data_IF_958104057443
#
_entry.id   IF_958104057443
#
_cell.length_a   1.000
_cell.length_b   1.000
_cell.length_c   1.000
_cell.angle_alpha   90.00
_cell.angle_beta   90.00
_cell.angle_gamma   90.00
#
_symmetry.space_group_name_H-M   'P 1'
#
loop_
_entity.id
_entity.type
_entity.pdbx_description
1 polymer ?
#
# COMPACT_ATOMS: atom_id res chain seq x y z
N UNK A 1 -78.77 -53.88 13.60
CA UNK A 1 -77.69 -54.42 13.83
C UNK A 1 -77.18 -53.73 12.48
N UNK A 2 -77.34 -52.60 12.21
CA UNK A 2 -76.12 -51.70 10.47
C UNK A 2 -74.74 -51.08 11.47
N UNK A 3 -74.86 -50.91 12.86
CA UNK A 3 -73.58 -50.01 13.30
C UNK A 3 -72.43 -50.72 13.31
N UNK A 4 -71.69 -51.51 13.47
CA UNK A 4 -70.39 -52.10 13.53
C UNK A 4 -69.86 -52.54 12.22
N UNK A 5 -70.28 -53.10 11.41
CA UNK A 5 -69.68 -52.33 9.86
C UNK A 5 -68.90 -51.27 9.41
N UNK A 6 -69.85 -50.51 9.31
CA UNK A 6 -69.80 -49.13 9.35
C UNK A 6 -68.40 -48.72 10.02
N UNK A 7 -68.36 -48.87 11.40
CA UNK A 7 -67.07 -48.12 12.71
C UNK A 7 -66.11 -49.28 12.18
N UNK A 8 -66.05 -50.63 11.68
CA UNK A 8 -64.55 -51.05 11.34
C UNK A 8 -64.00 -50.55 9.52
N UNK A 9 -65.09 -49.97 8.83
CA UNK A 9 -64.65 -49.03 7.83
C UNK A 9 -64.26 -48.31 8.00
N UNK A 10 -64.53 -47.16 8.70
CA UNK A 10 -64.01 -46.33 8.95
C UNK A 10 -62.77 -46.14 9.75
N UNK A 11 -62.28 -47.23 10.85
CA UNK A 11 -61.16 -47.40 11.80
C UNK A 11 -60.43 -47.64 10.84
N UNK A 12 -60.26 -48.75 9.70
CA UNK A 12 -59.39 -49.63 8.36
C UNK A 12 -58.98 -48.01 7.86
N UNK A 13 -60.06 -47.62 7.53
CA UNK A 13 -59.89 -46.32 6.54
C UNK A 13 -58.66 -45.02 6.99
N UNK A 14 -59.01 -44.74 8.24
CA UNK A 14 -58.32 -44.07 9.31
C UNK A 14 -56.78 -44.50 9.19
N UNK A 15 -56.97 -45.86 9.87
CA UNK A 15 -54.96 -47.06 9.88
C UNK A 15 -54.74 -47.15 8.66
N UNK A 16 -55.44 -47.04 7.22
CA UNK A 16 -54.75 -46.78 6.01
C UNK A 16 -53.98 -45.21 5.45
N UNK A 17 -54.92 -44.49 6.12
CA UNK A 17 -54.44 -43.32 5.51
C UNK A 17 -53.28 -42.31 6.53
N UNK A 18 -53.40 -42.94 7.60
CA UNK A 18 -52.27 -43.19 8.79
C UNK A 18 -51.13 -43.35 8.16
N UNK A 19 -50.98 -44.84 7.99
CA UNK A 19 -49.89 -45.64 7.13
C UNK A 19 -49.36 -45.47 6.14
N UNK A 20 -50.19 -44.67 5.18
CA UNK A 20 -49.82 -44.13 3.95
C UNK A 20 -49.04 -43.03 4.10
N UNK A 21 -49.72 -42.13 4.90
CA UNK A 21 -49.24 -41.16 5.68
C UNK A 21 -47.60 -41.28 6.10
N UNK A 22 -47.43 -42.29 6.82
CA UNK A 22 -45.86 -42.11 7.35
C UNK A 22 -45.58 -43.18 5.93
N UNK A 23 -45.57 -43.72 5.66
CA UNK A 23 -44.76 -44.43 4.12
C UNK A 23 -43.72 -43.15 3.47
N UNK A 24 -45.05 -42.46 2.90
CA UNK A 24 -45.08 -41.31 2.24
C UNK A 24 -43.45 -40.21 2.69
N UNK A 25 -44.29 -40.15 4.51
CA UNK A 25 -43.64 -38.95 4.68
C UNK A 25 -41.93 -39.61 5.43
N UNK A 26 -42.10 -40.45 5.32
CA UNK A 26 -40.59 -41.22 6.56
C UNK A 26 -40.06 -41.98 5.17
N UNK A 27 -40.40 -42.65 4.38
CA UNK A 27 -39.59 -43.47 3.70
C UNK A 27 -39.02 -42.57 2.30
N UNK A 28 -40.06 -41.97 1.63
CA UNK A 28 -39.80 -41.22 0.45
C UNK A 28 -39.31 -39.91 0.59
N UNK A 29 -39.54 -39.07 2.00
CA UNK A 29 -39.04 -37.98 2.75
C UNK A 29 -37.41 -37.74 2.22
N UNK A 30 -37.06 -38.70 3.81
CA UNK A 30 -35.79 -38.81 3.57
C UNK A 30 -34.48 -38.99 2.42
N UNK A 31 -34.87 -39.66 1.09
CA UNK A 31 -33.77 -39.59 0.11
C UNK A 31 -34.01 -38.76 -0.39
N UNK A 32 -34.93 -37.70 -0.52
CA UNK A 32 -35.07 -36.46 -1.45
C UNK A 32 -33.86 -35.71 -0.35
N UNK A 33 -34.45 -35.51 0.62
CA UNK A 33 -33.63 -34.81 1.90
C UNK A 33 -31.91 -35.05 2.02
N UNK A 34 -31.71 -36.33 1.44
CA UNK A 34 -30.09 -36.60 1.43
C UNK A 34 -29.89 -36.03 0.34
N UNK A 35 -30.32 -36.16 -0.98
CA UNK A 35 -29.97 -35.57 -2.48
C UNK A 35 -29.99 -34.15 -2.09
N UNK A 36 -31.09 -33.49 -1.53
CA UNK A 36 -30.43 -31.86 -1.34
C UNK A 36 -29.27 -31.43 -0.53
N UNK A 37 -28.89 -32.12 0.46
CA UNK A 37 -27.91 -31.48 0.95
C UNK A 37 -26.78 -31.80 0.89
N UNK A 38 -26.72 -32.94 -0.02
CA UNK A 38 -25.08 -33.39 -0.49
C UNK A 38 -24.82 -32.34 -2.29
N UNK A 39 -25.92 -31.88 -2.09
CA UNK A 39 -26.06 -31.47 -3.89
C UNK A 39 -25.44 -29.67 -3.31
N UNK A 40 -26.09 -29.21 -2.07
CA UNK A 40 -25.76 -28.16 -1.38
C UNK A 40 -24.21 -28.23 -1.00
N UNK A 41 -23.71 -28.92 -0.47
CA UNK A 41 -22.68 -29.65 0.09
C UNK A 41 -21.53 -29.10 -1.26
N UNK A 42 -21.56 -30.48 -1.84
CA UNK A 42 -21.22 -30.08 -3.38
C UNK A 42 -21.09 -28.56 -3.76
N UNK A 43 -22.04 -27.53 -3.63
CA UNK A 43 -21.78 -26.52 -4.68
C UNK A 43 -20.68 -25.61 -3.28
N UNK A 44 -21.12 -26.01 -2.18
CA UNK A 44 -20.34 -24.97 -1.11
C UNK A 44 -18.92 -25.06 -1.17
N UNK A 45 -18.77 -26.28 -1.68
CA UNK A 45 -17.04 -26.67 -1.30
C UNK A 45 -16.27 -26.30 -2.97
N UNK A 46 -17.13 -26.44 -4.20
CA UNK A 46 -17.17 -25.67 -5.22
C UNK A 46 -16.94 -24.13 -5.42
N UNK A 47 -17.96 -23.15 -4.09
CA UNK A 47 -17.90 -22.17 -3.84
C UNK A 47 -16.22 -22.07 -3.55
N UNK A 48 -16.14 -22.40 -2.17
CA UNK A 48 -14.99 -22.88 -1.41
C UNK A 48 -13.47 -22.42 -2.47
N UNK A 49 -13.62 -23.27 -3.01
CA UNK A 49 -12.24 -24.15 -4.31
C UNK A 49 -12.35 -22.68 -4.78
N UNK A 50 -13.40 -22.09 -5.51
CA UNK A 50 -13.48 -20.53 -6.42
C UNK A 50 -12.85 -19.78 -5.47
N UNK A 51 -13.35 -19.75 -4.09
CA UNK A 51 -12.65 -18.11 -3.24
C UNK A 51 -11.42 -18.37 -3.04
N UNK A 52 -10.93 -19.41 -3.08
CA UNK A 52 -9.35 -19.92 -2.00
C UNK A 52 -8.51 -19.84 -3.34
N UNK A 53 -8.77 -19.99 -4.64
CA UNK A 53 -8.14 -20.21 -6.37
C UNK A 53 -8.06 -18.32 -6.02
N UNK A 54 -9.75 -17.64 -6.49
CA UNK A 54 -9.16 -16.44 -6.73
C UNK A 54 -8.13 -15.72 -5.61
N UNK A 55 -8.74 -15.93 -4.51
CA UNK A 55 -7.98 -15.31 -3.14
C UNK A 55 -5.69 -15.59 -3.56
N UNK A 56 -5.77 -16.87 -3.96
CA UNK A 56 -4.18 -17.44 -4.35
C UNK A 56 -3.96 -16.48 -6.01
N UNK A 57 -4.67 -16.13 -6.46
CA UNK A 57 -4.33 -15.41 -7.81
C UNK A 57 -4.45 -13.89 -7.57
N UNK A 58 -5.45 -13.00 -6.78
CA UNK A 58 -5.22 -11.82 -6.45
C UNK A 58 -4.13 -11.75 -5.62
N UNK A 59 -3.41 -12.16 -4.92
CA UNK A 59 -2.20 -12.44 -4.34
C UNK A 59 -0.84 -12.43 -4.98
N UNK A 60 -1.12 -13.27 -5.68
CA UNK A 60 0.17 -13.69 -7.14
C UNK A 60 -0.07 -12.32 -7.51
N UNK A 61 -1.09 -11.76 -8.13
CA UNK A 61 -1.15 -10.30 -8.89
C UNK A 61 -0.46 -9.15 -7.88
N UNK A 62 -0.82 -9.24 -6.84
CA UNK A 62 -0.78 -8.30 -6.10
C UNK A 62 0.81 -8.04 -5.79
N UNK A 63 1.52 -9.19 -5.58
CA UNK A 63 3.02 -9.52 -5.56
C UNK A 63 3.85 -9.04 -6.58
N UNK A 64 3.12 -9.16 -7.92
CA UNK A 64 3.79 -9.10 -9.25
C UNK A 64 3.68 -7.56 -9.44
N UNK A 65 2.85 -6.66 -9.40
CA UNK A 65 2.46 -5.61 -9.33
C UNK A 65 3.40 -4.68 -8.44
N UNK A 66 3.80 -5.21 -7.10
CA UNK A 66 4.80 -4.92 -6.15
C UNK A 66 5.98 -4.86 -6.71
N UNK A 67 6.71 -5.86 -7.20
CA UNK A 67 7.62 -5.90 -7.63
C UNK A 67 7.66 -5.35 -8.51
N UNK A 68 7.09 -4.83 -9.55
CA UNK A 68 6.70 -3.85 -11.35
C UNK A 68 7.05 -2.76 -10.42
N UNK A 69 6.81 -2.44 -9.61
CA UNK A 69 6.71 -0.71 -9.05
C UNK A 69 7.88 -0.41 -8.24
N UNK A 70 8.49 -1.65 -7.38
CA UNK A 70 10.30 -1.69 -6.93
C UNK A 70 10.80 -1.62 -8.19
N UNK A 71 10.64 -2.54 -9.04
CA UNK A 71 11.69 -2.07 -10.53
C UNK A 71 11.77 -0.85 -11.31
N UNK A 72 10.58 -0.67 -11.34
CA UNK A 72 10.23 0.61 -12.26
C UNK A 72 10.88 2.05 -11.18
N UNK A 73 10.74 1.81 -9.38
CA UNK A 73 11.24 2.81 -8.88
C UNK A 73 12.58 2.84 -8.74
N UNK A 74 13.29 1.97 -9.21
CA UNK A 74 14.61 1.48 -8.94
C UNK A 74 15.09 2.16 -10.32
N UNK A 75 14.83 1.56 -11.45
CA UNK A 75 15.38 2.15 -12.86
C UNK A 75 14.93 3.64 -13.00
N UNK A 76 13.99 4.58 -12.35
CA UNK A 76 14.03 6.00 -12.45
C UNK A 76 14.94 6.79 -11.49
N UNK A 77 15.26 6.01 -10.07
CA UNK A 77 16.52 6.57 -9.44
C UNK A 77 17.70 6.17 -10.48
N UNK A 78 17.71 5.18 -11.40
CA UNK A 78 18.96 4.97 -11.82
C UNK A 78 19.20 6.17 -13.30
N UNK A 79 18.12 6.48 -13.67
CA UNK A 79 17.97 7.70 -14.62
C UNK A 79 18.22 8.62 -14.22
N UNK A 80 17.87 9.30 -12.60
CA UNK A 80 17.73 10.66 -12.12
C UNK A 80 19.62 10.50 -11.88
N UNK A 81 20.13 9.44 -11.43
CA UNK A 81 21.49 9.41 -10.95
C UNK A 81 22.15 9.49 -12.58
N UNK A 82 21.61 8.83 -13.77
CA UNK A 82 22.71 9.50 -14.57
C UNK A 82 22.45 10.83 -15.32
N UNK A 83 21.04 11.42 -14.98
CA UNK A 83 20.78 13.03 -16.01
C UNK A 83 21.79 13.89 -14.89
N UNK A 84 21.68 14.14 -13.25
CA UNK A 84 22.25 14.90 -12.32
C UNK A 84 23.88 14.33 -11.95
N UNK A 85 24.34 13.30 -11.90
CA UNK A 85 25.84 13.14 -11.45
C UNK A 85 26.74 13.78 -11.87
N UNK A 86 26.73 14.60 -12.96
CA UNK A 86 27.58 15.27 -13.54
C UNK A 86 27.66 16.82 -13.34
N UNK A 87 26.41 16.96 -12.46
CA UNK A 87 26.28 18.23 -11.94
C UNK A 87 26.31 18.63 -10.49
N UNK A 88 25.98 17.39 -9.39
CA UNK A 88 25.55 17.01 -8.36
C UNK A 88 26.35 16.06 -7.82
N UNK A 89 27.10 15.50 -8.45
CA UNK A 89 28.62 15.01 -7.72
C UNK A 89 29.47 15.70 -6.83
N UNK A 90 29.35 14.94 -5.81
CA UNK A 90 30.71 15.60 -4.66
C UNK A 90 29.97 17.30 -4.01
N UNK A 91 28.80 17.19 -4.23
CA UNK A 91 28.40 18.59 -3.60
C UNK A 91 27.55 18.09 -2.31
N UNK A 92 28.02 18.77 -1.41
CA UNK A 92 27.32 18.40 0.14
C UNK A 92 26.01 19.64 0.35
N UNK A 93 25.26 18.92 0.95
CA UNK A 93 24.10 19.64 1.51
C UNK A 93 23.64 19.28 2.93
N UNK A 94 23.63 20.48 3.14
CA UNK A 94 23.25 20.31 5.05
C UNK A 94 21.34 20.22 5.27
N UNK A 95 21.12 19.23 5.65
CA UNK A 95 19.75 18.61 6.21
C UNK A 95 19.82 19.02 7.72
N UNK A 96 18.52 19.45 7.97
CA UNK A 96 17.84 19.67 9.50
C UNK A 96 16.05 18.60 8.91
N UNK A 97 16.03 18.25 9.78
CA UNK A 97 14.73 17.31 9.76
C UNK A 97 14.28 17.28 11.03
N UNK A 98 12.59 17.70 11.36
CA UNK A 98 11.77 17.05 12.52
C UNK A 98 12.05 15.78 12.89
N UNK A 99 11.98 15.49 14.75
CA UNK A 99 12.55 14.04 14.55
C UNK A 99 11.68 12.88 14.75
N UNK A 100 10.35 12.63 14.05
CA UNK A 100 9.61 12.32 13.53
C UNK A 100 9.55 12.20 12.15
N UNK A 101 10.58 12.31 11.52
CA UNK A 101 10.91 12.35 9.88
C UNK A 101 11.74 11.29 9.99
N UNK A 102 12.04 9.87 9.10
CA UNK A 102 12.80 8.81 8.49
C UNK A 102 13.53 9.24 7.30
N UNK A 103 15.14 10.00 7.70
CA UNK A 103 15.84 10.40 6.52
C UNK A 103 16.26 9.17 5.47
N UNK A 104 16.36 7.64 6.19
CA UNK A 104 16.67 7.20 5.41
C UNK A 104 16.87 6.78 3.62
N UNK A 105 15.17 6.84 3.67
CA UNK A 105 15.09 7.05 1.87
C UNK A 105 15.71 7.61 1.63
N UNK A 106 15.78 9.24 1.97
CA UNK A 106 16.32 10.14 1.13
C UNK A 106 17.68 10.31 1.12
N UNK A 107 18.54 10.15 2.23
CA UNK A 107 19.63 9.51 2.08
C UNK A 107 19.82 8.36 1.05
N UNK A 108 19.46 7.62 1.05
CA UNK A 108 19.81 6.58 -0.08
C UNK A 108 19.83 7.18 -1.58
N UNK A 109 18.46 7.95 -1.84
CA UNK A 109 18.77 8.39 -3.09
C UNK A 109 19.09 9.69 -3.00
N UNK A 110 19.67 10.76 -2.28
CA UNK A 110 20.72 11.77 -1.94
C UNK A 110 21.90 11.32 -2.76
N UNK A 111 22.39 10.26 -1.71
CA UNK A 111 24.01 9.45 -2.06
C UNK A 111 23.77 9.16 -3.61
N UNK A 112 23.02 8.15 -3.78
CA UNK A 112 22.80 7.37 -5.27
C UNK A 112 22.83 8.01 -6.13
N UNK A 113 22.28 9.57 -6.40
CA UNK A 113 22.60 11.47 -7.26
C UNK A 113 24.36 11.48 -7.35
N UNK A 114 24.99 11.08 -5.89
CA UNK A 114 26.73 11.74 -5.79
C UNK A 114 26.34 12.73 -4.82
N UNK A 115 24.98 12.99 -4.24
CA UNK A 115 25.52 14.04 -3.09
C UNK A 115 25.62 13.59 -1.36
N UNK A 116 26.64 15.21 -1.00
CA UNK A 116 26.81 14.00 0.39
C UNK A 116 25.89 14.78 1.32
N UNK A 117 24.90 14.05 2.08
CA UNK A 117 24.10 14.59 3.19
C UNK A 117 24.78 14.96 4.45
N UNK A 118 24.66 16.46 4.95
CA UNK A 118 25.43 16.76 6.19
C UNK A 118 24.43 16.91 7.22
N UNK A 119 24.29 16.29 8.49
CA UNK A 119 23.42 17.26 9.37
C UNK A 119 24.00 18.33 9.73
N UNK A 120 22.75 19.24 9.52
CA UNK A 120 22.81 20.66 10.58
C UNK A 120 22.48 20.56 12.12
N UNK A 121 23.50 21.01 12.83
CA UNK A 121 23.16 21.57 13.93
C UNK A 121 22.47 22.88 14.02
N UNK A 122 22.00 23.47 14.80
CA UNK A 122 20.98 25.02 14.66
C UNK A 122 22.64 25.05 15.45
N UNK A 123 22.48 25.99 14.73
CA UNK A 123 24.26 27.46 15.11
C UNK A 123 25.71 26.66 14.25
N UNK A 124 25.82 25.67 13.40
CA UNK A 124 26.53 25.77 12.41
C UNK A 124 26.24 26.96 11.69
N UNK A 125 27.92 27.18 11.13
CA UNK A 125 27.81 28.21 9.96
C UNK A 125 27.81 27.06 8.70
N UNK A 126 26.52 27.78 7.76
CA UNK A 126 26.93 26.98 6.35
C UNK A 126 28.07 27.43 5.45
N UNK A 127 28.92 26.62 5.56
CA UNK A 127 30.18 26.91 4.96
C UNK A 127 30.01 27.06 3.19
N UNK A 128 29.66 25.73 3.13
CA UNK A 128 29.73 25.06 1.58
C UNK A 128 28.50 24.44 0.89
N UNK A 129 27.58 24.90 0.84
CA UNK A 129 25.92 24.33 0.57
C UNK A 129 24.50 25.08 0.88
N UNK A 130 23.80 24.24 0.10
CA UNK A 130 22.30 24.60 0.49
C UNK A 130 21.90 24.09 1.80
N UNK A 131 20.54 25.02 2.77
CA UNK A 131 19.92 23.79 3.28
C UNK A 131 18.64 23.26 3.15
N UNK A 132 18.63 21.98 3.31
CA UNK A 132 17.45 21.39 3.36
C UNK A 132 16.67 21.23 4.54
N UNK A 133 15.30 21.85 4.64
CA UNK A 133 14.88 21.75 5.95
C UNK A 133 13.39 20.79 5.90
N UNK A 134 12.65 19.59 6.25
CA UNK A 134 12.19 18.59 6.69
C UNK A 134 10.98 18.73 7.15
N UNK A 135 10.35 20.00 7.58
CA UNK A 135 9.65 20.12 8.48
C UNK A 135 7.80 20.49 8.24
N UNK A 136 6.60 20.00 8.67
CA UNK A 136 5.67 20.62 8.09
C UNK A 136 5.44 22.37 9.06
N UNK A 137 6.19 22.75 9.86
CA UNK A 137 5.92 23.91 9.91
C UNK A 137 7.94 24.92 9.99
N UNK A 138 8.08 26.04 9.76
CA UNK A 138 8.96 26.50 9.42
C UNK A 138 10.01 26.91 10.72
N UNK A 139 10.64 26.21 10.81
CA UNK A 139 11.55 26.69 12.36
C UNK A 139 11.72 28.14 12.51
N UNK A 140 11.83 29.18 14.07
CA UNK A 140 11.86 30.34 13.84
C UNK A 140 13.38 30.52 14.03
N UNK A 141 14.48 29.64 14.30
CA UNK A 141 15.85 29.61 14.23
C UNK A 141 16.13 29.92 12.74
N UNK A 142 15.11 29.52 11.60
CA UNK A 142 15.63 29.71 9.98
C UNK A 142 16.04 31.38 10.09
N UNK A 143 14.86 32.30 10.40
CA UNK A 143 15.32 34.22 10.12
C UNK A 143 16.28 34.24 10.87
N UNK A 144 17.71 33.58 11.64
CA UNK A 144 18.80 33.55 12.27
C UNK A 144 20.25 33.75 11.61
N UNK A 145 19.69 33.26 9.97
CA UNK A 145 20.34 32.56 9.67
C UNK A 145 21.25 33.78 8.99
N UNK A 146 22.39 33.48 8.08
CA UNK A 146 23.11 34.85 7.60
C UNK A 146 22.62 35.10 6.16
N UNK A 147 22.35 36.36 5.85
CA UNK A 147 21.69 36.56 4.87
C UNK A 147 22.16 36.16 3.01
N UNK A 148 23.36 35.55 3.13
CA UNK A 148 24.16 34.75 2.14
C UNK A 148 23.85 33.13 2.21
N UNK A 149 23.04 32.96 3.41
CA UNK A 149 22.64 31.27 3.32
C UNK A 149 21.15 30.79 2.62
N UNK A 150 21.36 30.13 1.62
CA UNK A 150 20.53 29.60 0.69
C UNK A 150 20.00 28.17 1.32
N UNK A 151 18.58 28.10 1.46
CA UNK A 151 17.73 27.13 2.16
C UNK A 151 16.79 26.79 1.44
N UNK A 152 15.90 25.34 1.28
CA UNK A 152 14.76 25.29 0.85
C UNK A 152 14.03 24.38 1.70
N UNK A 153 13.13 24.80 2.05
CA UNK A 153 12.08 24.08 2.97
C UNK A 153 11.05 23.16 2.22
N UNK A 154 10.71 21.87 2.61
CA UNK A 154 10.02 20.66 2.37
C UNK A 154 9.04 20.14 3.41
N UNK A 155 7.96 20.80 3.25
CA UNK A 155 7.13 20.59 4.24
C UNK A 155 6.94 19.22 4.62
N UNK A 156 7.14 18.02 3.28
CA UNK A 156 6.79 16.84 3.90
C UNK A 156 8.33 15.72 2.91
N UNK A 157 8.88 14.86 3.75
CA UNK A 157 9.34 13.77 3.06
C UNK A 157 8.60 13.43 1.83
N UNK A 158 9.48 13.59 0.47
CA UNK A 158 8.76 12.87 -1.26
C UNK A 158 8.93 11.36 -0.89
N UNK A 159 7.86 10.80 -1.29
CA UNK A 159 7.98 9.55 -0.19
C UNK A 159 7.35 8.99 -2.17
N UNK A 160 7.42 9.50 -3.11
CA UNK A 160 7.24 9.12 -4.46
C UNK A 160 8.06 9.59 -5.64
N UNK A 161 8.51 9.08 -6.79
CA UNK A 161 9.91 9.63 -7.39
C UNK A 161 9.57 10.63 -8.07
N UNK A 162 8.34 11.09 -8.57
CA UNK A 162 8.24 12.67 -8.84
C UNK A 162 8.58 13.31 -7.96
N UNK A 163 8.08 13.13 -6.58
CA UNK A 163 8.44 14.34 -5.71
C UNK A 163 9.84 14.45 -5.48
N UNK A 164 10.58 13.08 -5.73
CA UNK A 164 11.67 12.91 -5.15
C UNK A 164 13.14 14.16 -6.49
N UNK A 165 12.32 13.72 -7.86
CA UNK A 165 12.30 14.62 -8.53
C UNK A 165 12.14 16.04 -8.35
N UNK A 166 11.45 16.54 -8.36
CA UNK A 166 11.18 17.97 -8.31
C UNK A 166 12.14 18.43 -7.27
N UNK A 167 12.38 17.52 -6.26
CA UNK A 167 13.01 18.22 -5.03
C UNK A 167 14.49 18.40 -5.71
N UNK A 168 15.34 17.16 -6.41
CA UNK A 168 16.50 17.05 -7.15
C UNK A 168 16.83 18.26 -7.87
N UNK A 169 15.39 18.38 -8.34
CA UNK A 169 15.58 19.66 -9.43
C UNK A 169 15.25 20.81 -8.57
N UNK A 170 15.30 21.19 -7.53
CA UNK A 170 15.09 22.59 -6.96
C UNK A 170 16.41 22.56 -6.71
N UNK A 171 16.68 21.18 -5.89
CA UNK A 171 18.46 21.32 -5.23
C UNK A 171 19.39 21.64 -6.84
N UNK A 172 19.18 21.26 -7.56
CA UNK A 172 20.21 21.56 -8.51
C UNK A 172 20.31 22.70 -9.08
N UNK A 173 18.82 23.63 -9.34
CA UNK A 173 18.57 24.93 -9.35
C UNK A 173 18.95 25.79 -8.41
N UNK A 174 19.29 25.67 -7.03
CA UNK A 174 19.78 26.15 -5.81
C UNK A 174 21.08 26.30 -6.18
N UNK A 175 21.73 25.25 -6.19
CA UNK A 175 23.48 25.15 -6.55
C UNK A 175 23.99 25.62 -7.68
N UNK A 176 23.06 25.52 -8.64
CA UNK A 176 23.71 26.88 -9.79
C UNK A 176 23.63 28.32 -9.57
N UNK A 177 22.55 28.79 -8.83
CA UNK A 177 22.49 30.14 -8.53
C UNK A 177 23.44 30.67 -7.50
N UNK A 178 23.46 29.69 -6.96
CA UNK A 178 24.74 29.65 -5.83
C UNK A 178 26.40 30.23 -5.92
N UNK A 179 26.22 29.23 -7.37
CA UNK A 179 27.64 28.77 -8.02
C UNK A 179 27.73 30.28 -8.64
N UNK A 180 26.64 30.81 -9.73
CA UNK A 180 27.15 31.97 -10.36
C UNK A 180 27.30 33.14 -9.31
N UNK A 181 26.37 33.31 -7.74
CA UNK A 181 26.61 34.17 -7.64
C UNK A 181 27.76 33.93 -7.27
N UNK A 182 28.75 32.80 -6.54
CA UNK A 182 30.20 33.00 -6.02
C UNK A 182 30.99 33.43 -7.18
N UNK A 183 30.89 33.30 -8.71
CA UNK A 183 31.91 33.60 -10.00
C UNK A 183 31.54 34.93 -10.13
N UNK A 184 30.52 35.84 -9.51
CA UNK A 184 30.47 37.10 -9.90
C UNK A 184 31.03 38.15 -8.46
N UNK A 185 31.14 37.32 -7.64
CA UNK A 185 31.71 38.18 -6.27
C UNK A 185 33.37 38.58 -6.13
#
# INVERSE_FOLDING_TARGET
>A
MIHFRYHLLTLVSVFLALGVGILLGGTAGHSWFALGEQEVLTRMEAKYDQALKSNNDLKQQMNRMLKEIEQSNQDVIHLMAMRYANELQGSKIYYWHAPELNMARISQVMNSVGIELVPYKEKGALIDGPLLLFAPTKPEWLSQLPEKSRWLHVEQVPLTPASQWELLENVQKLLTEMRIEHEKS
#
